data_IF_049312712391
#
_entry.id   IF_049312712391
#
_cell.length_a   1.000
_cell.length_b   1.000
_cell.length_c   1.000
_cell.angle_alpha   90.00
_cell.angle_beta   90.00
_cell.angle_gamma   90.00
#
_symmetry.space_group_name_H-M   'P 1'
#
loop_
_entity.id
_entity.type
_entity.pdbx_description
1 polymer ?
#
# COMPACT_ATOMS: atom_id res chain seq x y z
N UNK A 1 12.74 6.11 16.01
CA UNK A 1 13.15 5.47 15.24
C UNK A 1 14.00 4.41 15.79
N UNK A 2 13.61 3.43 15.26
CA UNK A 2 14.07 2.03 15.58
C UNK A 2 15.37 1.56 14.91
N UNK A 3 16.65 0.89 15.92
CA UNK A 3 17.43 0.55 15.51
C UNK A 3 17.12 -0.87 14.40
N UNK A 4 17.88 -1.23 13.68
CA UNK A 4 17.89 -2.23 12.70
C UNK A 4 18.94 -2.85 12.18
N UNK A 5 19.66 -4.46 12.98
CA UNK A 5 20.45 -4.65 12.18
C UNK A 5 20.83 -5.22 11.00
N UNK A 6 21.62 -5.26 10.20
CA UNK A 6 22.25 -4.78 9.11
C UNK A 6 22.22 -6.25 8.56
N UNK A 7 21.43 -6.78 7.18
CA UNK A 7 21.39 -7.76 6.76
C UNK A 7 20.10 -7.57 6.10
N UNK A 8 19.65 -8.89 5.66
CA UNK A 8 18.45 -8.94 5.16
C UNK A 8 17.89 -10.72 5.05
N UNK A 9 16.61 -10.97 5.43
CA UNK A 9 15.52 -11.92 6.09
C UNK A 9 14.42 -11.88 5.23
N UNK A 10 14.15 -13.49 4.64
CA UNK A 10 12.98 -13.46 4.09
C UNK A 10 12.17 -14.10 4.98
N UNK A 11 10.91 -13.69 5.27
CA UNK A 11 9.94 -14.70 5.88
C UNK A 11 8.83 -15.05 4.86
N UNK A 12 7.55 -15.68 5.39
CA UNK A 12 6.69 -16.59 4.44
C UNK A 12 5.22 -16.25 4.99
N UNK A 13 5.33 -15.66 5.58
CA UNK A 13 3.56 -15.27 6.48
C UNK A 13 3.42 -14.21 5.90
N UNK A 14 1.96 -14.72 5.50
CA UNK A 14 1.03 -14.21 5.13
C UNK A 14 2.13 -13.39 3.37
N UNK A 15 2.26 -14.46 2.92
CA UNK A 15 3.29 -14.42 1.30
C UNK A 15 4.55 -14.07 1.47
N UNK A 16 5.93 -14.55 0.76
CA UNK A 16 7.01 -14.07 0.86
C UNK A 16 7.24 -12.77 0.64
N UNK A 17 8.08 -11.96 2.02
CA UNK A 17 8.44 -10.95 2.26
C UNK A 17 9.91 -10.64 2.58
N UNK A 18 10.63 -10.06 1.44
CA UNK A 18 12.35 -10.00 2.06
C UNK A 18 12.26 -8.93 2.51
N UNK A 19 12.60 -8.73 3.81
CA UNK A 19 13.09 -7.51 5.01
C UNK A 19 14.80 -7.42 4.65
N UNK A 20 14.94 -6.22 4.27
CA UNK A 20 16.37 -5.39 4.34
C UNK A 20 16.58 -4.52 5.06
N UNK A 21 17.75 -4.42 5.94
CA UNK A 21 17.97 -2.82 5.83
C UNK A 21 18.91 -1.98 4.73
N UNK A 22 19.04 -0.99 4.53
CA UNK A 22 19.74 0.16 4.17
C UNK A 22 21.36 -0.42 4.86
N UNK A 23 21.91 0.33 4.00
CA UNK A 23 23.91 0.13 4.35
C UNK A 23 23.66 1.09 5.93
N UNK A 24 24.67 0.47 6.18
CA UNK A 24 25.14 0.64 7.73
C UNK A 24 25.31 2.26 7.94
N UNK A 25 24.73 2.57 8.56
CA UNK A 25 24.45 4.00 9.24
C UNK A 25 23.24 4.79 8.62
N UNK A 26 22.63 4.25 7.62
CA UNK A 26 21.92 5.11 7.17
C UNK A 26 20.68 4.96 7.55
N UNK A 27 19.72 5.97 7.41
CA UNK A 27 18.70 6.24 7.44
C UNK A 27 17.48 5.11 6.75
N UNK A 28 16.32 4.37 7.12
CA UNK A 28 15.52 3.89 6.08
C UNK A 28 14.30 4.78 6.52
N UNK A 29 13.56 5.31 5.58
CA UNK A 29 12.55 5.87 6.04
C UNK A 29 11.27 4.81 5.83
N UNK A 30 10.12 4.42 6.94
CA UNK A 30 8.87 4.18 7.09
C UNK A 30 8.45 3.70 5.52
N UNK A 31 7.16 2.99 5.34
CA UNK A 31 6.71 1.78 4.57
C UNK A 31 5.59 1.24 4.89
N UNK A 32 4.88 1.37 4.07
CA UNK A 32 3.75 -0.53 3.92
C UNK A 32 3.81 -1.24 2.80
N UNK A 33 3.55 -2.22 2.73
CA UNK A 33 3.41 -2.88 1.27
C UNK A 33 1.72 -2.16 0.96
N UNK A 34 2.33 -1.96 -0.51
CA UNK A 34 0.78 -2.23 -1.30
C UNK A 34 -0.57 -3.02 -0.93
N UNK A 35 -1.46 -1.74 -0.76
CA UNK A 35 -2.95 -2.84 -0.62
C UNK A 35 -3.71 -1.60 -1.26
N UNK A 36 -4.37 -2.81 -2.27
CA UNK A 36 -5.07 -1.74 -3.26
C UNK A 36 -6.00 -3.00 -3.50
N UNK A 37 -7.71 -2.48 -3.88
CA UNK A 37 -9.13 -3.63 -4.54
C UNK A 37 -9.79 -2.62 -5.18
N UNK A 38 -11.00 -3.06 -5.83
CA UNK A 38 -11.75 -2.06 -6.01
C UNK A 38 -13.24 -2.47 -5.48
N UNK A 39 -14.27 -1.84 -5.79
CA UNK A 39 -15.58 -2.48 -5.13
C UNK A 39 -16.64 -1.46 -6.40
N UNK A 40 -17.78 -2.02 -6.23
CA UNK A 40 -18.47 -1.16 -7.01
C UNK A 40 -19.52 -0.58 -6.52
N UNK A 41 -20.07 0.65 -6.52
CA UNK A 41 -21.08 1.35 -5.71
C UNK A 41 -21.60 2.87 -6.66
N UNK A 42 -22.56 3.01 -5.51
CA UNK A 42 -23.22 4.43 -6.64
C UNK A 42 -24.19 3.87 -7.95
N UNK A 43 -25.23 4.83 -7.76
CA UNK A 43 -25.89 4.45 -8.80
C UNK A 43 -25.66 5.74 -9.60
N UNK A 44 -25.56 6.14 -10.95
CA UNK A 44 -25.43 6.99 -12.13
C UNK A 44 -26.58 7.05 -12.45
N UNK A 45 -27.55 8.13 -11.94
CA UNK A 45 -29.06 8.67 -12.47
C UNK A 45 -27.99 9.77 -13.50
N UNK A 46 -27.39 9.73 -14.39
CA UNK A 46 -26.88 10.94 -15.67
C UNK A 46 -26.34 11.83 -15.79
N UNK A 47 -25.87 12.32 -14.57
CA UNK A 47 -25.22 13.47 -14.05
C UNK A 47 -23.51 13.00 -14.10
N UNK A 48 -22.45 14.01 -15.06
CA UNK A 48 -21.12 14.22 -14.88
C UNK A 48 -20.61 13.91 -13.94
N UNK A 49 -20.38 12.58 -13.05
CA UNK A 49 -20.50 12.46 -12.28
C UNK A 49 -18.39 11.59 -11.50
N UNK A 50 -17.96 13.00 -11.60
CA UNK A 50 -16.96 13.06 -10.72
C UNK A 50 -17.13 13.00 -9.45
N UNK A 51 -17.75 12.19 -9.07
CA UNK A 51 -18.52 11.06 -7.49
C UNK A 51 -16.89 11.78 -7.03
N UNK A 52 -16.95 12.47 -5.72
CA UNK A 52 -15.67 12.62 -5.17
C UNK A 52 -15.18 12.10 -4.42
N UNK A 53 -14.13 11.26 -5.08
CA UNK A 53 -13.00 10.36 -4.47
C UNK A 53 -11.88 11.01 -4.47
N UNK A 54 -11.27 10.94 -3.16
CA UNK A 54 -9.81 11.80 -3.02
C UNK A 54 -9.21 10.88 -1.93
N UNK A 55 -7.83 10.99 -2.53
CA UNK A 55 -6.89 10.44 -1.59
C UNK A 55 -6.74 9.20 -2.19
N UNK A 56 -6.43 7.59 -1.61
CA UNK A 56 -6.43 6.48 -2.34
C UNK A 56 -7.22 6.05 -2.98
N UNK A 57 -8.83 6.88 -2.76
CA UNK A 57 -9.76 6.08 -3.42
C UNK A 57 -9.99 7.31 -5.28
N UNK A 58 -10.24 6.09 -6.22
CA UNK A 58 -10.88 7.18 -7.29
C UNK A 58 -11.71 6.43 -8.04
N UNK A 59 -12.78 6.85 -9.19
CA UNK A 59 -13.45 6.07 -10.35
C UNK A 59 -12.65 5.40 -11.53
N UNK A 60 -12.76 4.15 -11.43
CA UNK A 60 -12.30 3.22 -12.14
C UNK A 60 -12.87 3.27 -13.27
N UNK A 61 -14.15 3.96 -13.91
CA UNK A 61 -14.58 3.46 -14.94
C UNK A 61 -16.11 2.74 -14.56
N UNK A 62 -16.84 2.63 -15.57
CA UNK A 62 -18.26 1.71 -15.31
C UNK A 62 -18.11 0.23 -15.07
N UNK A 63 -18.38 -0.74 -13.75
CA UNK A 63 -18.89 -1.43 -13.69
C UNK A 63 -19.66 -2.23 -14.63
N UNK A 64 -20.51 -1.58 -15.36
CA UNK A 64 -21.72 -2.43 -16.23
C UNK A 64 -22.58 -2.21 -16.20
N UNK A 65 -24.03 -2.71 -15.86
CA UNK A 65 -25.62 -2.30 -15.92
C UNK A 65 -26.05 -3.09 -15.50
N UNK A 66 -26.74 -2.91 -14.30
CA UNK A 66 -27.82 -4.15 -13.59
C UNK A 66 -28.98 -4.09 -14.56
N UNK A 67 -29.27 -5.75 -14.59
CA UNK A 67 -30.05 -6.41 -15.69
C UNK A 67 -31.90 -5.69 -15.24
N UNK A 68 -31.83 -4.76 -15.73
CA UNK A 68 -33.56 -3.99 -15.18
C UNK A 68 -33.29 -2.73 -15.19
N UNK A 69 -32.07 -1.81 -14.75
CA UNK A 69 -32.44 -0.47 -14.61
C UNK A 69 -31.58 0.19 -15.29
N UNK A 70 -31.77 1.49 -15.67
CA UNK A 70 -31.30 2.17 -16.49
C UNK A 70 -29.58 2.95 -16.28
N UNK A 71 -29.33 2.30 -15.30
CA UNK A 71 -28.22 3.52 -14.07
C UNK A 71 -27.15 1.90 -14.58
N UNK A 72 -26.14 2.82 -14.67
CA UNK A 72 -24.40 2.08 -14.79
C UNK A 72 -23.93 2.62 -13.48
N UNK A 73 -23.24 1.03 -12.92
CA UNK A 73 -22.53 1.13 -11.80
C UNK A 73 -21.21 1.93 -11.82
N UNK A 74 -20.69 2.80 -11.09
CA UNK A 74 -19.19 3.06 -10.89
C UNK A 74 -18.64 1.99 -10.11
N UNK A 75 -17.62 1.97 -11.07
CA UNK A 75 -16.46 1.11 -9.54
C UNK A 75 -15.17 2.19 -9.30
N UNK A 76 -15.26 1.89 -8.19
CA UNK A 76 -14.15 2.49 -7.14
C UNK A 76 -12.93 1.80 -6.88
N UNK A 77 -11.85 1.99 -7.42
CA UNK A 77 -10.85 1.41 -7.27
C UNK A 77 -10.23 2.39 -5.75
N UNK A 78 -9.15 1.79 -5.08
CA UNK A 78 -8.33 2.11 -3.97
C UNK A 78 -6.81 1.16 -3.77
N UNK A 79 -6.00 2.08 -3.81
CA UNK A 79 -4.36 2.45 -3.92
C UNK A 79 -3.77 3.27 -2.80
N UNK A 80 -3.29 2.44 -2.03
CA UNK A 80 -2.34 2.96 -0.72
C UNK A 80 -1.25 3.70 -1.09
N UNK A 81 -0.83 3.39 -2.47
CA UNK A 81 0.35 4.05 -2.66
C UNK A 81 0.16 5.38 -3.48
N UNK A 82 -1.31 6.02 -3.47
CA UNK A 82 -1.40 7.43 -3.96
C UNK A 82 -1.51 8.40 -2.14
N UNK A 83 -1.45 7.79 -1.42
CA UNK A 83 -1.67 8.71 -0.14
C UNK A 83 -0.43 8.63 0.97
N UNK A 84 0.29 7.13 0.70
CA UNK A 84 1.47 6.79 1.96
C UNK A 84 2.65 6.15 0.77
N UNK A 85 3.84 5.93 1.09
CA UNK A 85 5.16 5.51 0.67
C UNK A 85 4.96 4.26 0.74
N UNK A 86 5.15 2.97 -0.31
CA UNK A 86 5.18 1.75 -0.47
C UNK A 86 6.22 1.15 -0.58
N UNK A 87 6.67 0.08 0.26
CA UNK A 87 7.92 -0.49 0.00
C UNK A 87 7.58 -2.03 -0.06
N UNK A 88 8.45 -2.76 -0.38
CA UNK A 88 8.46 -4.34 -0.55
C UNK A 88 8.43 -4.98 1.09
N UNK A 89 7.84 -4.20 2.05
CA UNK A 89 8.07 -4.74 3.60
C UNK A 89 7.40 -3.52 4.45
N UNK A 90 6.55 -3.93 5.39
CA UNK A 90 6.16 -3.03 6.46
C UNK A 90 7.34 -2.80 7.39
N UNK A 91 7.54 -1.26 7.60
CA UNK A 91 8.63 -0.63 8.46
C UNK A 91 8.24 0.66 9.01
N UNK A 92 8.74 1.08 9.88
CA UNK A 92 8.90 2.28 10.98
C UNK A 92 10.21 2.68 10.11
N UNK A 93 10.25 3.99 10.48
CA UNK A 93 11.63 4.73 9.96
C UNK A 93 12.77 4.24 10.93
N UNK A 94 14.18 3.73 10.73
CA UNK A 94 14.94 2.85 10.96
C UNK A 94 16.27 3.56 10.41
N UNK A 95 17.57 2.73 11.42
CA UNK A 95 18.79 2.90 11.02
C UNK A 95 19.19 2.04 11.10
N UNK A 96 20.51 1.52 9.92
CA UNK A 96 20.87 0.31 9.90
C UNK A 96 22.33 0.81 11.18
N UNK A 97 22.49 -0.89 12.21
CA UNK A 97 23.73 -0.78 13.00
C UNK A 97 24.08 -2.29 12.92
N UNK A 98 25.05 -2.61 13.17
CA UNK A 98 26.22 -3.82 13.48
C UNK A 98 26.04 -3.53 15.26
N UNK A 99 25.42 -4.71 15.18
CA UNK A 99 26.04 -5.21 16.94
C UNK A 99 27.17 -6.03 16.84
N UNK A 100 27.94 -5.61 18.10
CA UNK A 100 29.25 -6.38 18.00
C UNK A 100 28.88 -7.08 19.65
N UNK A 101 29.64 -7.81 20.20
CA UNK A 101 29.55 -8.92 21.18
C UNK A 101 30.89 -8.91 21.47
N UNK A 102 31.22 -8.28 22.70
CA UNK A 102 32.93 -8.23 22.72
C UNK A 102 32.67 -9.66 23.11
N UNK A 103 34.14 -10.56 23.11
CA UNK A 103 34.02 -12.10 23.82
C UNK A 103 35.25 -11.56 24.42
N UNK A 104 35.11 -12.65 25.69
CA UNK A 104 36.20 -12.27 26.96
C UNK A 104 37.38 -13.34 26.23
#
# INVERSE_FOLDING_TARGET
MFLRGQGSQTSTHYGTVTHSSAALGQLQGDGIRTIWGTFVGGDWSGHDNQGGSSGAFWPAGNAGVQEGDDYNQIRYSFDVSRVTPVVGEVRPVNRAVRYLIRAR
#
